data_IF_064883829207
#
_entry.id   IF_064883829207
#
_cell.length_a   1.000
_cell.length_b   1.000
_cell.length_c   1.000
_cell.angle_alpha   90.00
_cell.angle_beta   90.00
_cell.angle_gamma   90.00
#
_symmetry.space_group_name_H-M   'P 1'
#
loop_
_entity.id
_entity.type
_entity.pdbx_description
1 polymer ?
#
# COMPACT_ATOMS: atom_id res chain seq x y z
N UNK A 1 -18.98 -27.16 -3.21
CA UNK A 1 -17.99 -26.82 -3.05
C UNK A 1 -17.32 -25.50 -3.75
N UNK A 2 -17.47 -24.18 -3.12
CA UNK A 2 -16.39 -23.20 -3.63
C UNK A 2 -16.85 -22.03 -2.72
N UNK A 3 -15.57 -21.55 -2.05
CA UNK A 3 -15.41 -21.07 -0.97
C UNK A 3 -15.37 -19.18 -1.43
N UNK A 4 -15.80 -18.59 -0.60
CA UNK A 4 -15.93 -16.73 -0.81
C UNK A 4 -15.39 -16.38 0.08
N UNK A 5 -13.85 -16.62 0.32
CA UNK A 5 -12.45 -16.36 1.29
C UNK A 5 -12.78 -14.82 1.14
N UNK A 6 -13.11 -14.02 2.31
CA UNK A 6 -12.74 -12.41 2.32
C UNK A 6 -11.65 -12.12 2.95
N UNK A 7 -10.55 -11.31 2.38
CA UNK A 7 -9.52 -10.85 2.90
C UNK A 7 -9.63 -10.03 3.68
N UNK A 8 -9.37 -10.10 5.10
CA UNK A 8 -9.62 -9.00 6.58
C UNK A 8 -8.15 -8.71 6.79
N UNK A 9 -7.84 -7.47 7.07
CA UNK A 9 -6.56 -6.94 7.89
C UNK A 9 -6.89 -6.75 9.40
N UNK A 10 -7.88 -6.37 10.01
CA UNK A 10 -8.29 -5.75 11.34
C UNK A 10 -9.03 -6.14 11.83
N UNK A 11 -9.75 -6.73 12.62
CA UNK A 11 -10.71 -7.02 13.55
C UNK A 11 -11.92 -6.25 13.62
N UNK A 12 -12.62 -6.51 12.59
CA UNK A 12 -14.67 -5.95 12.56
C UNK A 12 -15.50 -6.55 13.91
N UNK A 13 -16.10 -5.82 14.80
CA UNK A 13 -16.78 -7.17 15.56
C UNK A 13 -17.97 -7.17 14.58
N UNK A 14 -17.84 -8.71 14.27
CA UNK A 14 -19.11 -9.37 13.68
C UNK A 14 -19.33 -11.08 14.43
N UNK A 15 -20.71 -11.22 14.39
CA UNK A 15 -20.68 -12.53 14.79
C UNK A 15 -19.46 -13.39 13.98
N UNK A 16 -19.59 -14.62 14.80
CA UNK A 16 -18.65 -15.87 14.55
C UNK A 16 -19.43 -16.88 14.21
N UNK A 17 -20.44 -16.53 14.29
CA UNK A 17 -21.63 -17.88 13.68
C UNK A 17 -22.03 -17.60 12.17
N UNK A 18 -21.26 -18.50 11.27
CA UNK A 18 -21.34 -18.50 9.98
C UNK A 18 -23.08 -18.21 9.78
N UNK A 19 -23.53 -17.50 9.65
CA UNK A 19 -24.72 -17.17 8.89
C UNK A 19 -24.03 -16.85 7.62
N UNK A 20 -24.58 -17.53 6.30
CA UNK A 20 -24.85 -17.69 5.25
C UNK A 20 -24.89 -16.33 4.43
N UNK A 21 -24.08 -15.70 4.49
CA UNK A 21 -24.70 -14.34 3.79
C UNK A 21 -24.79 -14.10 2.24
N UNK A 22 -25.88 -14.93 1.91
CA UNK A 22 -25.53 -15.45 0.44
C UNK A 22 -25.95 -13.96 -0.88
N UNK A 23 -26.14 -12.85 0.06
CA UNK A 23 -26.27 -11.57 -0.74
C UNK A 23 -25.07 -11.05 -1.21
N UNK A 24 -25.16 -10.69 -2.71
CA UNK A 24 -23.67 -9.64 -3.30
C UNK A 24 -24.33 -7.84 -2.79
N UNK A 25 -23.40 -7.62 -2.15
CA UNK A 25 -23.60 -6.22 -1.91
C UNK A 25 -24.31 -5.72 -3.14
N UNK A 26 -25.17 -4.78 -1.96
CA UNK A 26 -25.98 -3.68 -2.75
C UNK A 26 -25.55 -2.46 -3.54
N UNK A 27 -24.24 -2.45 -3.11
CA UNK A 27 -23.16 -1.23 -3.08
C UNK A 27 -22.06 -1.64 -4.07
N UNK A 28 -21.12 -1.05 -5.06
CA UNK A 28 -19.91 -1.14 -5.56
C UNK A 28 -18.98 -0.52 -4.46
N UNK A 29 -18.08 -1.49 -3.68
CA UNK A 29 -16.65 -1.50 -3.22
C UNK A 29 -15.72 -0.72 -3.81
N UNK A 30 -15.56 -0.56 -4.92
CA UNK A 30 -14.77 0.04 -5.89
C UNK A 30 -14.49 1.51 -5.52
N UNK A 31 -15.02 2.43 -4.75
CA UNK A 31 -15.19 3.72 -4.58
C UNK A 31 -14.53 3.93 -3.26
N UNK A 32 -15.12 2.76 -2.25
CA UNK A 32 -14.73 2.51 -1.25
C UNK A 32 -13.12 2.22 -1.23
N UNK A 33 -12.71 1.28 -1.73
CA UNK A 33 -11.96 0.27 -1.77
C UNK A 33 -11.84 -1.04 -0.59
N UNK A 34 -12.37 -1.09 0.19
CA UNK A 34 -12.70 -1.98 1.49
C UNK A 34 -14.12 -2.57 1.48
N UNK A 35 -14.23 -3.66 1.68
CA UNK A 35 -15.32 -4.07 2.45
C UNK A 35 -16.47 -2.88 3.35
N UNK A 36 -17.75 -3.53 3.51
CA UNK A 36 -18.71 -2.58 4.72
C UNK A 36 -18.20 -3.40 6.36
N UNK A 37 -17.52 -2.43 6.92
CA UNK A 37 -16.83 -3.34 8.25
C UNK A 37 -15.52 -2.73 8.00
N UNK A 38 -14.79 -3.46 7.27
CA UNK A 38 -13.12 -3.49 7.17
C UNK A 38 -12.51 -2.57 7.24
N UNK A 39 -11.38 -1.97 8.01
CA UNK A 39 -10.55 -0.91 7.68
C UNK A 39 -9.70 -0.93 7.11
N UNK A 40 -9.54 -0.20 6.04
CA UNK A 40 -7.82 -0.44 4.76
C UNK A 40 -6.97 0.76 5.46
N UNK A 41 -6.43 1.02 5.72
CA UNK A 41 -5.08 1.87 5.70
C UNK A 41 -5.26 2.02 4.17
N UNK A 42 -5.59 2.92 2.96
CA UNK A 42 -5.72 2.85 1.69
C UNK A 42 -5.23 4.35 1.46
N UNK A 43 -3.80 4.63 0.92
CA UNK A 43 -3.55 6.22 0.14
C UNK A 43 -3.61 5.82 -1.11
N UNK A 44 -4.92 6.90 -1.57
CA UNK A 44 -5.55 7.11 -2.84
C UNK A 44 -5.56 8.45 -3.05
N UNK A 45 -5.33 8.62 -4.70
CA UNK A 45 -6.19 9.95 -5.53
C UNK A 45 -7.51 10.00 -5.78
N UNK A 46 -8.35 10.38 -5.69
CA UNK A 46 -9.61 10.86 -5.48
C UNK A 46 -9.66 11.02 -7.40
N UNK A 47 -10.71 10.55 -8.04
CA UNK A 47 -11.11 10.86 -9.28
C UNK A 47 -10.88 12.24 -9.56
N UNK A 48 -9.83 12.74 -10.42
CA UNK A 48 -9.81 14.04 -10.88
C UNK A 48 -9.47 14.60 -10.12
N UNK A 49 -8.98 14.45 -8.59
CA UNK A 49 -8.26 15.02 -7.74
C UNK A 49 -6.77 14.97 -7.72
N UNK A 50 -5.69 15.45 -7.06
CA UNK A 50 -4.40 15.85 -7.21
C UNK A 50 -3.77 15.97 -5.93
N UNK A 51 -2.46 15.43 -5.57
CA UNK A 51 -1.60 15.71 -4.54
C UNK A 51 -0.43 16.30 -4.34
N UNK A 52 -0.21 16.78 -4.14
CA UNK A 52 1.12 17.26 -3.58
C UNK A 52 2.52 16.99 -2.61
N UNK A 53 3.17 16.35 -2.69
CA UNK A 53 4.00 15.94 -1.62
C UNK A 53 5.28 16.71 -1.62
N UNK A 54 5.83 17.00 -0.32
CA UNK A 54 6.50 17.94 -0.21
C UNK A 54 7.69 16.89 0.55
N UNK A 55 9.10 17.35 -0.26
CA UNK A 55 10.09 16.46 0.31
C UNK A 55 11.72 17.51 0.83
N UNK A 56 11.93 17.31 1.98
CA UNK A 56 13.14 18.01 2.20
C UNK A 56 14.68 17.26 2.45
N UNK A 57 15.41 17.72 1.80
CA UNK A 57 16.72 17.00 2.15
C UNK A 57 17.35 18.05 2.68
N UNK A 58 17.77 17.66 3.83
CA UNK A 58 18.84 18.96 4.66
C UNK A 58 20.38 19.14 4.25
N UNK A 59 21.13 20.59 4.67
CA UNK A 59 22.19 20.45 3.77
C UNK A 59 23.54 19.20 4.32
N UNK A 60 23.30 18.87 5.66
CA UNK A 60 23.69 17.92 6.07
C UNK A 60 23.88 16.23 5.51
N UNK A 61 22.67 16.16 4.61
CA UNK A 61 22.47 15.03 3.79
C UNK A 61 23.27 14.86 2.32
N UNK A 62 24.29 16.40 1.98
CA UNK A 62 24.61 16.57 1.14
C UNK A 62 26.00 16.18 1.39
N UNK A 63 27.08 15.60 0.06
CA UNK A 63 28.33 15.54 0.14
C UNK A 63 29.10 16.66 -0.01
N UNK A 64 28.19 17.62 -0.47
CA UNK A 64 29.02 19.30 -0.59
C UNK A 64 28.46 19.66 -1.59
N UNK A 65 28.62 21.16 -2.36
CA UNK A 65 28.79 21.32 -3.05
C UNK A 65 28.60 20.98 -4.79
N UNK A 66 27.93 21.12 -5.57
CA UNK A 66 27.89 20.11 -7.19
C UNK A 66 26.70 19.77 -7.16
N UNK A 67 26.77 18.72 -8.34
CA UNK A 67 25.40 18.28 -9.32
C UNK A 67 24.84 17.86 -8.59
N UNK A 68 23.00 17.43 -8.23
CA UNK A 68 23.02 16.56 -7.54
C UNK A 68 21.74 15.85 -8.60
N UNK A 69 21.34 15.09 -8.54
CA UNK A 69 20.03 14.23 -9.73
C UNK A 69 19.18 13.84 -8.53
N UNK A 70 18.16 14.37 -9.40
CA UNK A 70 16.63 14.35 -8.16
C UNK A 70 15.89 13.67 -9.28
N UNK A 71 14.89 12.04 -8.66
CA UNK A 71 14.42 11.06 -9.24
C UNK A 71 13.29 11.28 -8.15
N UNK A 72 12.16 11.83 -8.91
CA UNK A 72 10.81 11.55 -8.25
C UNK A 72 9.94 10.37 -8.95
N UNK A 73 9.97 9.67 -8.19
CA UNK A 73 8.57 8.19 -8.49
C UNK A 73 7.56 8.30 -7.87
N UNK A 74 6.05 8.53 -9.03
CA UNK A 74 4.79 7.91 -8.53
C UNK A 74 4.51 6.45 -8.41
N UNK A 75 4.87 5.50 -7.15
CA UNK A 75 4.71 4.07 -7.07
C UNK A 75 3.11 3.58 -6.69
N UNK A 76 2.43 2.83 -7.41
CA UNK A 76 1.55 2.01 -7.06
C UNK A 76 2.19 0.73 -6.39
N UNK A 77 1.23 0.48 -5.34
CA UNK A 77 1.78 -0.97 -4.66
C UNK A 77 0.59 -1.33 -3.45
N UNK A 78 0.27 -2.73 -3.63
CA UNK A 78 -1.09 -3.21 -3.12
C UNK A 78 -1.02 -3.19 -1.45
N UNK A 79 0.15 -2.69 -0.65
CA UNK A 79 -0.27 -2.74 0.78
C UNK A 79 1.17 -2.31 1.25
N UNK A 80 1.49 -1.11 1.91
CA UNK A 80 2.48 -0.78 2.78
C UNK A 80 3.11 -1.47 3.10
N UNK A 81 4.55 -1.91 2.51
CA UNK A 81 5.21 -3.02 3.02
C UNK A 81 5.58 -2.80 4.49
N UNK A 82 5.34 -1.83 5.59
CA UNK A 82 5.48 -1.71 7.07
C UNK A 82 4.25 -2.64 7.73
N UNK A 83 3.19 -2.50 6.87
CA UNK A 83 2.00 -3.18 7.40
C UNK A 83 2.09 -5.31 7.34
N UNK A 84 3.09 -5.33 6.35
CA UNK A 84 3.79 -7.27 6.20
C UNK A 84 4.06 -7.34 7.69
N UNK A 85 5.12 -6.47 8.42
CA UNK A 85 4.90 -6.88 9.70
C UNK A 85 4.20 -7.30 10.66
N UNK A 86 3.03 -6.29 10.58
CA UNK A 86 2.58 -5.63 11.61
C UNK A 86 1.15 -7.25 11.69
N UNK A 87 1.20 -8.32 10.64
CA UNK A 87 0.63 -9.04 10.36
C UNK A 87 1.45 -10.61 10.45
N UNK A 88 2.68 -10.29 10.52
CA UNK A 88 3.08 -11.35 10.61
C UNK A 88 3.36 -12.23 12.03
N UNK A 89 2.57 -12.13 13.08
CA UNK A 89 2.55 -12.95 14.30
C UNK A 89 1.74 -14.47 13.93
N UNK A 90 0.85 -14.17 13.28
CA UNK A 90 -0.48 -14.81 12.37
C UNK A 90 0.21 -16.06 11.59
N UNK A 91 1.64 -15.72 11.66
CA UNK A 91 2.39 -16.07 10.05
C UNK A 91 1.80 -16.33 8.27
N UNK A 92 2.99 -16.61 7.75
CA UNK A 92 2.22 -16.79 6.36
C UNK A 92 2.50 -17.91 5.66
N UNK A 93 1.51 -18.03 5.10
CA UNK A 93 0.94 -19.83 4.27
C UNK A 93 2.86 -20.04 3.54
N UNK A 94 2.58 -21.22 2.63
CA UNK A 94 4.04 -21.98 2.43
C UNK A 94 4.98 -21.76 3.25
N UNK A 95 5.60 -21.38 4.57
CA UNK A 95 6.44 -21.27 5.33
C UNK A 95 7.37 -20.16 4.57
N UNK A 96 6.29 -19.01 4.12
CA UNK A 96 7.76 -17.72 3.69
C UNK A 96 7.79 -16.89 4.80
N UNK A 97 9.03 -16.57 4.67
CA UNK A 97 8.94 -15.09 6.11
C UNK A 97 8.64 -14.25 5.65
N UNK A 98 8.16 -13.19 6.74
CA UNK A 98 7.73 -11.42 6.44
C UNK A 98 8.79 -10.88 5.56
N UNK A 99 9.93 -11.53 5.66
CA UNK A 99 10.80 -10.53 4.61
C UNK A 99 10.46 -11.25 3.12
N UNK A 100 9.96 -12.21 3.20
CA UNK A 100 9.88 -12.72 1.76
C UNK A 100 8.43 -12.29 0.87
N UNK A 101 7.50 -12.24 2.01
CA UNK A 101 6.64 -11.67 1.74
C UNK A 101 6.67 -9.70 1.48
N UNK A 102 7.46 -9.15 1.88
CA UNK A 102 8.01 -8.06 2.20
C UNK A 102 8.38 -8.05 0.25
N UNK A 103 9.53 -8.07 -0.16
CA UNK A 103 10.49 -8.40 -1.10
C UNK A 103 9.46 -8.21 -2.09
N UNK A 104 8.89 -9.61 -2.20
CA UNK A 104 7.57 -9.87 -3.23
C UNK A 104 6.32 -9.02 -3.33
N UNK A 105 6.02 -8.14 -2.05
CA UNK A 105 5.04 -6.95 -2.25
C UNK A 105 5.94 -5.71 -2.84
N UNK A 106 7.30 -5.65 -2.90
CA UNK A 106 8.09 -4.97 -3.20
C UNK A 106 8.60 -5.29 -4.92
N UNK A 107 8.68 -6.10 -4.90
CA UNK A 107 8.78 -6.59 -6.54
C UNK A 107 7.45 -6.05 -7.60
N UNK A 108 6.18 -6.43 -6.65
CA UNK A 108 5.11 -6.01 -7.35
C UNK A 108 4.88 -4.39 -7.76
N UNK A 109 5.26 -3.75 -7.22
CA UNK A 109 5.69 -1.99 -7.27
C UNK A 109 5.33 -1.75 -8.64
N UNK A 110 4.70 -0.78 -8.87
CA UNK A 110 4.89 -0.29 -10.21
C UNK A 110 4.99 1.43 -10.36
N UNK A 111 5.84 1.36 -11.08
CA UNK A 111 6.31 2.81 -11.59
C UNK A 111 5.13 3.43 -12.23
N UNK A 112 4.58 4.20 -11.89
CA UNK A 112 3.11 5.03 -13.02
C UNK A 112 3.22 6.08 -13.83
N UNK A 113 4.86 6.80 -12.70
CA UNK A 113 5.23 8.25 -13.04
C UNK A 113 6.50 8.49 -12.59
N UNK A 114 7.56 9.00 -13.50
CA UNK A 114 9.06 9.33 -13.36
C UNK A 114 9.25 10.31 -13.69
N UNK A 115 9.74 11.64 -13.10
CA UNK A 115 10.52 12.53 -13.38
C UNK A 115 12.15 12.90 -12.87
N UNK A 116 13.40 13.35 -13.63
CA UNK A 116 14.51 13.58 -13.53
C UNK A 116 14.73 14.55 -13.94
N UNK A 117 15.63 15.44 -12.54
CA UNK A 117 16.41 16.38 -13.05
C UNK A 117 17.31 16.54 -12.50
N UNK A 118 18.36 17.59 -12.65
CA UNK A 118 19.89 17.84 -12.17
C UNK A 118 19.51 19.11 -11.68
N UNK A 119 20.24 19.48 -10.48
CA UNK A 119 19.96 20.48 -9.63
C UNK A 119 21.75 20.60 -9.38
N UNK A 120 22.20 21.91 -9.28
CA UNK A 120 23.30 22.46 -9.19
C UNK A 120 23.66 23.26 -7.87
N UNK A 121 24.01 22.52 -7.00
CA UNK A 121 23.61 23.05 -5.21
C UNK A 121 24.96 24.07 -5.35
N UNK A 122 25.10 25.48 -5.11
CA UNK A 122 26.87 26.18 -4.64
C UNK A 122 27.45 25.72 -3.72
#
# INVERSE_FOLDING_TARGET
VRGGEREQVLNVPYSLDPLPYFRPATRPFTVLGRPIGARKQKQNIEAKGSRLAHYHVSRRQLTGPGNYTIRVQLIAGMVPVNLVHEISDVGFDYGMSARDIADGVVDGHMVLYEKVETVCIP
#
